data_IF_507007385315
#
_entry.id   IF_507007385315
#
_cell.length_a   1.000
_cell.length_b   1.000
_cell.length_c   1.000
_cell.angle_alpha   90.00
_cell.angle_beta   90.00
_cell.angle_gamma   90.00
#
_symmetry.space_group_name_H-M   'P 1'
#
loop_
_entity.id
_entity.type
_entity.pdbx_description
1 polymer ?
#
# COMPACT_ATOMS: atom_id res chain seq x y z
N UNK A 1 36.09 -8.64 7.94
CA UNK A 1 36.66 -6.96 7.62
C UNK A 1 35.84 -7.26 5.77
N UNK A 2 35.02 -6.30 5.87
CA UNK A 2 34.30 -5.58 6.55
C UNK A 2 32.94 -5.03 6.98
N UNK A 3 32.12 -4.84 7.91
CA UNK A 3 30.79 -4.88 8.04
C UNK A 3 29.48 -4.37 7.18
N UNK A 4 28.72 -5.03 6.85
CA UNK A 4 27.59 -4.40 6.18
C UNK A 4 26.96 -4.09 7.10
N UNK A 5 26.88 -2.69 7.02
CA UNK A 5 25.97 -1.85 7.76
C UNK A 5 24.55 -2.20 6.82
N UNK A 6 23.46 -2.95 7.76
CA UNK A 6 22.13 -2.38 7.20
C UNK A 6 22.51 -1.27 6.85
N UNK A 7 21.60 -0.69 6.10
CA UNK A 7 21.20 1.08 6.32
C UNK A 7 19.90 0.88 6.69
N UNK A 8 20.30 1.54 8.30
CA UNK A 8 19.25 1.10 9.12
C UNK A 8 17.45 1.87 8.69
N UNK A 9 16.10 1.28 8.51
CA UNK A 9 15.37 1.26 8.74
C UNK A 9 15.16 2.74 9.44
N UNK A 10 14.78 4.05 8.32
CA UNK A 10 13.78 5.08 9.26
C UNK A 10 12.66 4.28 9.20
N UNK A 11 12.59 3.07 10.38
CA UNK A 11 11.12 3.01 10.14
C UNK A 11 10.58 3.57 11.05
N UNK A 12 9.34 4.72 10.67
CA UNK A 12 8.54 5.97 11.32
C UNK A 12 7.02 4.92 11.67
N UNK A 13 6.85 3.90 12.39
CA UNK A 13 6.23 3.33 13.09
C UNK A 13 5.37 3.97 14.07
N UNK A 14 4.78 5.06 14.00
CA UNK A 14 3.76 6.23 14.50
C UNK A 14 2.41 5.83 14.26
N UNK A 15 2.11 5.44 15.77
CA UNK A 15 0.45 4.85 15.62
C UNK A 15 -0.08 6.70 15.85
N UNK A 16 -0.85 6.89 14.99
CA UNK A 16 -1.21 8.80 15.08
C UNK A 16 -2.39 8.39 16.01
N UNK A 17 -2.31 8.31 17.40
CA UNK A 17 -3.20 9.18 18.38
C UNK A 17 -3.51 10.24 18.37
N UNK A 18 -4.48 10.47 18.17
CA UNK A 18 -4.76 12.68 17.84
C UNK A 18 -5.64 12.47 19.17
N UNK A 19 -4.37 13.35 19.38
CA UNK A 19 -4.55 14.02 21.18
C UNK A 19 -5.51 15.20 20.74
N UNK A 20 -6.46 15.23 20.99
CA UNK A 20 -7.22 16.22 20.94
C UNK A 20 -7.71 17.29 22.29
N UNK A 21 -7.83 18.54 22.25
CA UNK A 21 -8.38 19.42 23.40
C UNK A 21 -7.02 20.26 24.15
N UNK A 22 -7.38 21.24 23.84
CA UNK A 22 -7.81 22.18 25.29
C UNK A 22 -6.49 23.19 25.40
N UNK A 23 -7.13 24.70 25.09
CA UNK A 23 -5.86 25.77 25.46
C UNK A 23 -5.68 26.13 27.18
N UNK A 24 -5.12 26.40 26.98
CA UNK A 24 -4.54 27.76 28.66
C UNK A 24 -3.87 27.60 29.31
N UNK A 25 -2.72 28.83 29.18
CA UNK A 25 -2.13 29.56 30.05
C UNK A 25 -0.94 29.17 31.48
N UNK A 26 0.06 30.08 30.90
CA UNK A 26 0.60 30.66 31.90
C UNK A 26 1.94 30.09 33.03
N UNK A 27 3.17 31.12 32.64
CA UNK A 27 4.44 31.41 33.38
C UNK A 27 5.28 30.59 33.71
N UNK A 28 6.55 30.53 33.50
CA UNK A 28 7.78 31.24 34.31
C UNK A 28 8.41 30.44 34.99
N UNK A 29 10.36 30.48 34.52
CA UNK A 29 11.44 29.74 35.43
C UNK A 29 12.04 29.28 35.44
N UNK A 30 13.18 28.82 34.94
CA UNK A 30 14.50 29.62 35.20
C UNK A 30 15.70 29.25 35.43
N UNK A 31 16.85 29.67 34.92
CA UNK A 31 18.16 29.11 34.77
C UNK A 31 18.27 27.86 34.86
N UNK A 32 19.83 27.12 34.81
CA UNK A 32 20.49 28.20 33.68
C UNK A 32 22.06 27.07 33.88
N UNK A 33 22.77 27.48 32.80
CA UNK A 33 24.68 27.21 32.53
C UNK A 33 25.08 26.18 32.11
N UNK A 34 25.73 25.95 30.96
CA UNK A 34 26.96 27.04 30.33
C UNK A 34 27.12 26.13 29.03
N UNK A 35 27.30 27.36 27.92
CA UNK A 35 28.48 27.76 27.12
C UNK A 35 29.42 26.55 26.73
N UNK A 36 30.31 26.75 25.24
CA UNK A 36 31.09 27.69 25.02
C UNK A 36 31.49 26.93 23.39
N UNK A 37 31.06 28.31 22.76
CA UNK A 37 31.89 28.56 21.25
C UNK A 37 31.31 27.75 19.86
N UNK A 38 31.13 28.20 18.49
CA UNK A 38 31.61 29.51 18.34
C UNK A 38 30.72 29.26 16.65
N UNK A 39 30.01 30.49 16.32
CA UNK A 39 30.50 31.86 15.31
C UNK A 39 30.75 31.27 14.14
N UNK A 40 29.64 32.35 12.69
CA UNK A 40 29.56 33.66 12.78
C UNK A 40 27.76 33.85 12.29
N UNK A 41 27.00 34.38 12.41
CA UNK A 41 27.23 35.84 12.23
C UNK A 41 26.25 36.35 11.11
N UNK A 42 25.51 36.92 10.81
CA UNK A 42 24.83 38.15 11.29
C UNK A 42 24.97 39.28 9.98
N UNK A 43 24.11 40.35 9.71
CA UNK A 43 22.41 40.16 9.96
C UNK A 43 22.28 41.41 9.22
N UNK A 44 21.05 41.26 8.55
CA UNK A 44 20.51 42.97 8.26
C UNK A 44 20.70 44.44 7.24
N UNK A 45 19.59 44.00 6.34
CA UNK A 45 18.80 45.52 6.44
C UNK A 45 18.86 46.07 5.37
N UNK A 46 17.45 46.31 4.42
CA UNK A 46 17.16 48.02 4.20
C UNK A 46 16.88 48.37 2.83
N UNK A 47 15.81 48.48 2.59
CA UNK A 47 15.38 49.60 1.33
C UNK A 47 16.02 50.26 0.36
N UNK A 48 15.89 50.17 -0.92
CA UNK A 48 15.00 51.04 -1.32
C UNK A 48 14.72 50.87 -3.32
N UNK A 49 14.13 51.93 -3.58
CA UNK A 49 13.06 51.34 -4.89
C UNK A 49 13.79 52.06 -6.08
N UNK A 50 13.24 51.82 -6.90
CA UNK A 50 12.69 53.11 -8.60
C UNK A 50 13.51 52.73 -9.39
N UNK A 51 12.60 52.52 -10.47
CA UNK A 51 12.87 52.57 -11.97
C UNK A 51 13.86 51.99 -13.16
N UNK A 52 14.20 51.58 -14.52
CA UNK A 52 13.24 52.06 -15.41
C UNK A 52 13.00 51.66 -16.46
N UNK A 53 12.00 51.73 -17.68
CA UNK A 53 12.48 52.05 -18.90
C UNK A 53 11.66 50.61 -19.18
N UNK A 54 10.27 51.18 -20.20
CA UNK A 54 9.99 51.71 -21.58
C UNK A 54 10.49 50.51 -22.64
N UNK A 55 9.85 50.26 -23.56
CA UNK A 55 8.35 50.03 -23.83
C UNK A 55 8.30 49.81 -25.27
N UNK A 56 7.06 48.76 -25.57
CA UNK A 56 6.07 48.82 -26.79
C UNK A 56 6.64 48.66 -28.06
N UNK A 57 5.80 47.75 -28.74
CA UNK A 57 5.05 47.60 -29.69
C UNK A 57 4.55 46.30 -29.99
N UNK A 58 3.21 45.72 -30.01
CA UNK A 58 2.56 46.12 -31.04
C UNK A 58 2.23 46.56 -32.65
N UNK A 59 2.38 44.91 -33.39
CA UNK A 59 1.22 45.02 -34.70
C UNK A 59 0.70 44.07 -34.61
N UNK A 60 -0.65 44.10 -35.68
CA UNK A 60 -1.58 43.56 -35.49
C UNK A 60 -2.46 42.89 -37.13
N UNK A 61 -2.99 41.92 -37.36
CA UNK A 61 -3.58 41.27 -38.17
C UNK A 61 -3.58 40.74 -39.44
N UNK A 62 -4.07 39.70 -39.62
CA UNK A 62 -5.32 39.34 -40.26
C UNK A 62 -4.97 39.28 -42.13
N UNK A 63 -4.73 37.81 -42.70
CA UNK A 63 -5.18 37.55 -44.00
C UNK A 63 -6.16 36.58 -44.11
N UNK A 64 -7.57 36.05 -44.39
CA UNK A 64 -8.17 35.46 -44.90
C UNK A 64 -7.82 34.95 -46.35
N UNK A 65 -8.12 33.94 -46.86
CA UNK A 65 -8.61 33.57 -48.64
C UNK A 65 -9.26 32.49 -48.37
N UNK A 66 -10.29 32.65 -49.37
CA UNK A 66 -11.31 31.49 -49.92
C UNK A 66 -10.79 31.23 -51.30
N UNK A 67 -10.97 29.69 -51.39
CA UNK A 67 -11.05 29.19 -52.46
C UNK A 67 -12.06 28.00 -52.76
N UNK A 68 -13.14 27.40 -53.13
CA UNK A 68 -13.55 26.51 -53.55
C UNK A 68 -13.81 26.22 -55.07
N UNK A 69 -13.83 25.06 -55.43
CA UNK A 69 -13.93 24.49 -56.79
C UNK A 69 -14.18 23.06 -56.76
N UNK A 70 -15.24 22.62 -57.71
CA UNK A 70 -15.92 21.85 -57.95
C UNK A 70 -15.27 20.85 -59.04
N UNK A 71 -15.18 19.59 -59.25
CA UNK A 71 -15.26 18.41 -60.52
C UNK A 71 -16.67 17.84 -60.11
N UNK A 72 -17.03 17.32 -61.46
CA UNK A 72 -18.19 16.69 -61.81
C UNK A 72 -17.99 15.78 -62.95
N UNK A 73 -18.84 14.52 -62.37
CA UNK A 73 -18.79 13.61 -63.42
C UNK A 73 -17.66 12.78 -64.36
N UNK A 74 -17.63 11.57 -64.61
CA UNK A 74 -18.70 10.11 -65.58
C UNK A 74 -18.32 9.30 -65.00
N UNK A 75 -19.71 8.32 -65.48
CA UNK A 75 -19.87 6.80 -64.78
C UNK A 75 -19.32 5.50 -65.97
N UNK A 76 -19.38 4.76 -65.55
CA UNK A 76 -19.75 3.20 -66.77
C UNK A 76 -18.26 2.37 -66.43
N UNK A 77 -18.63 1.14 -65.94
CA UNK A 77 -18.71 -0.34 -66.50
C UNK A 77 -18.24 -0.98 -65.47
N UNK A 78 -18.43 -2.10 -65.26
CA UNK A 78 -19.90 -3.26 -65.99
C UNK A 78 -19.82 -4.34 -64.82
N UNK A 79 -21.39 -4.60 -64.89
CA UNK A 79 -21.39 -5.84 -63.97
C UNK A 79 -20.71 -7.13 -64.27
N UNK A 80 -20.19 -8.05 -63.41
CA UNK A 80 -20.21 -9.31 -63.83
C UNK A 80 -20.94 -10.19 -62.45
N UNK A 81 -21.96 -10.84 -62.64
CA UNK A 81 -22.71 -11.68 -61.63
C UNK A 81 -21.80 -12.85 -61.33
N UNK A 82 -21.36 -13.64 -60.04
CA UNK A 82 -21.49 -15.29 -60.43
C UNK A 82 -22.33 -14.82 -58.64
N UNK A 83 -23.30 -15.55 -58.44
CA UNK A 83 -23.84 -16.06 -57.14
C UNK A 83 -23.29 -17.68 -56.40
N UNK A 84 -22.63 -17.24 -55.15
CA UNK A 84 -22.91 -18.43 -54.27
C UNK A 84 -23.43 -18.34 -53.47
N UNK A 85 -24.85 -18.58 -53.02
CA UNK A 85 -25.33 -18.87 -51.93
C UNK A 85 -25.06 -19.65 -50.95
N UNK A 86 -24.55 -19.79 -49.89
CA UNK A 86 -24.28 -20.45 -48.31
C UNK A 86 -24.84 -20.06 -47.28
N UNK A 87 -25.86 -20.04 -47.22
CA UNK A 87 -26.93 -20.51 -45.74
C UNK A 87 -26.54 -19.74 -44.66
N UNK A 88 -27.62 -19.04 -44.08
CA UNK A 88 -27.80 -18.60 -43.03
C UNK A 88 -27.54 -19.60 -42.01
N UNK A 89 -26.74 -19.85 -40.91
CA UNK A 89 -27.14 -19.61 -39.42
C UNK A 89 -25.85 -20.02 -38.22
N UNK A 90 -25.05 -19.24 -38.18
CA UNK A 90 -24.82 -19.36 -36.65
C UNK A 90 -25.44 -17.95 -36.37
N UNK A 91 -26.17 -17.96 -35.24
CA UNK A 91 -26.79 -17.29 -34.57
C UNK A 91 -25.48 -16.12 -33.64
N UNK A 92 -24.80 -15.02 -33.88
CA UNK A 92 -23.97 -14.47 -33.27
C UNK A 92 -24.82 -14.31 -31.84
N UNK A 93 -24.64 -14.69 -31.19
CA UNK A 93 -25.25 -14.17 -29.39
C UNK A 93 -24.72 -12.77 -29.28
N UNK A 94 -25.21 -11.92 -29.72
CA UNK A 94 -24.59 -10.83 -29.35
C UNK A 94 -25.05 -10.68 -27.50
N UNK A 95 -23.95 -11.17 -27.10
CA UNK A 95 -23.51 -11.15 -25.92
C UNK A 95 -23.41 -9.51 -25.77
N UNK A 96 -24.34 -8.74 -25.87
CA UNK A 96 -24.53 -7.49 -25.30
C UNK A 96 -25.11 -7.06 -23.44
N UNK A 97 -24.01 -7.88 -22.94
CA UNK A 97 -23.19 -6.90 -21.47
C UNK A 97 -21.85 -6.33 -21.79
N UNK A 98 -22.13 -5.37 -21.28
CA UNK A 98 -21.37 -4.50 -21.20
C UNK A 98 -20.62 -5.65 -19.78
N UNK A 99 -19.66 -6.22 -19.93
CA UNK A 99 -19.33 -6.81 -18.74
C UNK A 99 -18.67 -5.51 -17.51
N UNK A 100 -19.88 -5.62 -16.46
CA UNK A 100 -19.80 -5.08 -15.15
C UNK A 100 -18.70 -4.94 -14.86
N UNK A 101 -18.21 -3.74 -13.62
CA UNK A 101 -16.71 -3.96 -13.24
C UNK A 101 -16.41 -5.21 -12.83
N UNK A 102 -15.11 -5.24 -13.17
CA UNK A 102 -14.24 -7.05 -12.63
C UNK A 102 -15.02 -6.94 -11.12
N UNK A 103 -14.98 -8.25 -11.10
CA UNK A 103 -15.55 -8.48 -9.04
C UNK A 103 -14.19 -8.45 -8.94
N UNK A 104 -14.71 -7.54 -7.58
CA UNK A 104 -13.36 -7.66 -6.59
C UNK A 104 -12.75 -8.77 -6.10
N UNK A 105 -12.90 -9.72 -5.71
CA UNK A 105 -12.32 -11.60 -5.92
C UNK A 105 -13.11 -11.96 -7.09
N UNK A 106 -12.47 -13.46 -7.79
CA UNK A 106 -12.65 -14.16 -8.22
C UNK A 106 -12.90 -15.51 -7.54
N UNK A 107 -13.82 -16.15 -7.24
CA UNK A 107 -14.20 -17.04 -6.67
C UNK A 107 -13.99 -18.60 -6.60
N UNK A 108 -13.17 -18.78 -8.49
CA UNK A 108 -12.71 -19.65 -9.21
C UNK A 108 -11.11 -19.69 -8.97
N UNK A 109 -10.83 -18.23 -8.54
CA UNK A 109 -9.46 -18.02 -8.74
C UNK A 109 -8.55 -17.86 -7.59
N UNK A 110 -7.38 -17.51 -7.12
CA UNK A 110 -6.62 -17.53 -6.51
C UNK A 110 -6.99 -16.36 -5.01
N UNK A 111 -7.59 -15.78 -5.51
CA UNK A 111 -7.68 -14.30 -4.56
C UNK A 111 -9.10 -14.96 -3.73
N UNK A 112 -10.39 -15.84 -4.56
CA UNK A 112 -11.77 -16.04 -4.29
C UNK A 112 -11.45 -17.11 -3.48
N UNK A 113 -10.34 -17.82 -3.23
CA UNK A 113 -10.35 -19.41 -2.84
C UNK A 113 -9.26 -19.06 -1.39
N UNK A 114 -8.61 -17.60 -0.94
CA UNK A 114 -7.92 -17.11 -0.54
C UNK A 114 -9.13 -17.68 1.10
N UNK A 115 -8.73 -18.12 2.38
CA UNK A 115 -9.29 -18.82 3.12
C UNK A 115 -7.74 -19.28 4.76
N UNK A 116 -8.38 -18.54 5.53
CA UNK A 116 -7.69 -18.72 6.84
C UNK A 116 -8.69 -18.46 8.09
N UNK A 117 -8.11 -19.21 9.62
CA UNK A 117 -9.06 -19.06 10.57
C UNK A 117 -8.66 -17.66 10.94
N UNK A 118 -9.82 -17.11 11.05
CA UNK A 118 -10.02 -15.76 10.87
C UNK A 118 -10.20 -15.17 12.87
N UNK A 119 -9.52 -14.29 13.16
CA UNK A 119 -9.21 -13.79 14.71
C UNK A 119 -10.38 -13.67 15.05
N UNK A 120 -10.57 -14.07 17.28
CA UNK A 120 -11.67 -14.05 17.79
C UNK A 120 -11.51 -12.79 18.67
N UNK A 121 -12.26 -12.38 18.15
CA UNK A 121 -12.51 -10.91 19.13
C UNK A 121 -13.35 -10.84 20.25
N UNK A 122 -13.62 -11.99 20.56
CA UNK A 122 -14.52 -12.23 21.70
C UNK A 122 -13.33 -13.02 23.07
N UNK A 123 -12.15 -13.20 22.51
CA UNK A 123 -11.83 -14.54 23.16
C UNK A 123 -11.49 -13.70 24.05
N UNK A 124 -11.50 -14.14 25.33
CA UNK A 124 -11.07 -14.15 26.96
C UNK A 124 -9.75 -14.05 27.78
N UNK A 125 -9.47 -12.63 26.99
CA UNK A 125 -8.61 -11.77 27.73
C UNK A 125 -8.26 -11.23 29.02
N UNK A 126 -9.32 -11.35 29.52
CA UNK A 126 -9.28 -10.32 31.10
C UNK A 126 -9.04 -10.64 31.99
N UNK A 127 -8.16 -12.19 32.31
CA UNK A 127 -7.70 -12.75 32.89
C UNK A 127 -6.00 -11.99 32.97
N UNK A 128 -5.65 -12.35 31.34
CA UNK A 128 -4.48 -12.01 30.99
C UNK A 128 -4.16 -10.36 31.52
N UNK A 129 -5.60 -9.42 30.85
CA UNK A 129 -5.03 -8.10 31.50
C UNK A 129 -4.95 -7.31 33.09
N UNK A 130 -6.11 -8.65 33.75
CA UNK A 130 -5.86 -7.85 34.81
C UNK A 130 -4.44 -8.08 35.99
N UNK A 131 -3.79 -9.34 34.86
CA UNK A 131 -2.46 -9.91 35.22
C UNK A 131 -1.06 -9.21 35.22
N UNK A 132 -1.60 -8.35 34.31
CA UNK A 132 -0.69 -8.07 33.58
C UNK A 132 0.73 -6.55 34.40
N UNK A 133 1.62 -7.65 34.40
CA UNK A 133 3.23 -6.89 34.66
C UNK A 133 4.04 -6.00 33.36
N UNK A 134 4.70 -5.02 33.53
CA UNK A 134 5.32 -4.72 33.01
C UNK A 134 6.66 -5.45 32.52
N UNK A 135 7.45 -6.22 33.58
CA UNK A 135 8.64 -7.02 33.17
C UNK A 135 8.29 -7.94 32.55
N UNK A 136 6.92 -8.82 32.49
CA UNK A 136 6.16 -10.24 31.31
C UNK A 136 5.38 -9.64 29.70
N UNK A 137 6.19 -8.01 29.98
CA UNK A 137 5.53 -7.56 28.57
C UNK A 137 5.31 -8.43 27.34
N UNK A 138 6.50 -9.31 27.04
CA UNK A 138 6.69 -10.46 26.12
C UNK A 138 5.58 -10.99 26.16
N UNK A 139 5.84 -12.02 26.96
CA UNK A 139 4.92 -12.87 27.72
C UNK A 139 3.46 -12.74 27.65
N UNK A 140 2.57 -11.29 27.81
CA UNK A 140 1.74 -11.35 27.88
C UNK A 140 1.37 -10.63 26.71
N UNK A 141 2.30 -10.51 25.50
CA UNK A 141 2.00 -10.16 23.66
C UNK A 141 1.97 -11.70 23.43
N UNK A 142 2.56 -12.74 23.86
CA UNK A 142 2.27 -13.94 22.77
C UNK A 142 0.94 -14.75 23.61
N UNK A 143 0.41 -14.43 24.49
CA UNK A 143 -0.76 -15.04 25.14
C UNK A 143 -2.39 -14.07 24.74
N UNK A 144 -1.97 -13.18 24.86
CA UNK A 144 -3.24 -12.46 24.03
C UNK A 144 -3.39 -12.09 22.61
N UNK A 145 -2.39 -12.76 21.83
CA UNK A 145 -2.26 -13.13 20.59
C UNK A 145 -2.66 -14.47 20.36
N UNK A 146 -2.29 -15.48 20.49
CA UNK A 146 -2.50 -16.99 21.22
C UNK A 146 -4.26 -17.11 21.14
N UNK A 147 -4.58 -16.12 22.05
CA UNK A 147 -6.21 -15.82 22.10
C UNK A 147 -7.10 -15.48 20.91
N UNK A 148 -6.54 -14.07 20.84
CA UNK A 148 -7.36 -13.81 19.87
C UNK A 148 -6.93 -13.59 18.18
N UNK A 149 -5.46 -13.67 18.05
CA UNK A 149 -4.74 -13.57 16.73
C UNK A 149 -4.17 -14.78 16.58
N UNK A 150 -3.97 -16.21 16.50
CA UNK A 150 -2.96 -16.98 16.72
C UNK A 150 -1.86 -17.37 15.53
N UNK A 151 -2.52 -16.03 14.08
CA UNK A 151 -1.42 -15.94 13.21
C UNK A 151 -0.93 -14.81 13.72
N UNK A 152 -1.06 -13.92 14.08
CA UNK A 152 -0.18 -12.58 14.46
C UNK A 152 0.93 -12.98 15.71
N UNK A 153 0.22 -14.16 16.55
CA UNK A 153 0.81 -14.72 17.16
C UNK A 153 2.14 -15.54 17.09
N UNK A 154 2.05 -16.34 15.75
CA UNK A 154 2.76 -16.63 15.03
C UNK A 154 4.10 -16.05 14.58
N UNK A 155 3.58 -14.86 13.80
CA UNK A 155 4.80 -13.93 13.26
C UNK A 155 5.10 -13.32 13.65
N UNK A 156 4.60 -12.80 15.19
CA UNK A 156 5.80 -12.32 16.49
C UNK A 156 6.64 -13.49 16.80
N UNK A 157 6.28 -14.24 17.16
CA UNK A 157 7.04 -15.65 17.75
C UNK A 157 8.20 -15.77 16.60
N UNK A 158 8.05 -15.74 15.28
CA UNK A 158 8.88 -16.59 14.57
C UNK A 158 9.62 -15.52 14.19
N UNK A 159 9.12 -14.43 14.26
CA UNK A 159 9.82 -13.24 13.79
C UNK A 159 11.01 -12.90 14.84
N UNK A 160 10.84 -13.00 16.13
CA UNK A 160 12.00 -12.75 17.29
C UNK A 160 12.90 -13.96 17.10
N UNK A 161 12.09 -15.08 16.81
CA UNK A 161 13.34 -16.59 17.14
C UNK A 161 14.07 -16.32 15.70
N UNK A 162 13.40 -16.43 14.35
CA UNK A 162 14.22 -16.09 13.45
C UNK A 162 14.98 -15.37 13.17
N UNK A 163 15.14 -14.00 13.23
CA UNK A 163 15.92 -12.96 13.60
C UNK A 163 16.73 -12.78 14.58
N UNK A 164 17.75 -13.43 15.06
CA UNK A 164 18.47 -13.16 16.43
C UNK A 164 19.53 -12.17 16.33
N UNK A 165 19.41 -11.20 15.21
CA UNK A 165 20.19 -9.93 15.47
C UNK A 165 19.37 -8.50 15.50
N UNK A 166 18.18 -8.74 16.38
CA UNK A 166 17.53 -7.75 16.93
C UNK A 166 16.01 -8.52 17.17
N UNK A 167 15.51 -7.88 18.13
CA UNK A 167 14.49 -8.73 18.90
C UNK A 167 13.27 -7.79 18.99
N UNK A 168 12.73 -7.96 17.89
CA UNK A 168 11.69 -6.92 16.99
C UNK A 168 10.47 -6.60 18.15
N UNK A 169 10.08 -7.37 18.96
CA UNK A 169 8.96 -6.92 20.33
C UNK A 169 9.44 -6.20 21.01
N UNK A 170 10.89 -6.58 21.59
CA UNK A 170 11.95 -5.45 22.41
C UNK A 170 11.87 -4.15 21.63
N UNK A 171 12.01 -3.98 20.29
CA UNK A 171 12.57 -2.85 19.37
C UNK A 171 10.83 -1.58 19.88
N UNK A 172 9.56 -2.53 18.95
CA UNK A 172 8.66 -1.86 18.60
C UNK A 172 7.73 -1.91 19.65
N UNK A 173 8.01 -2.48 21.24
CA UNK A 173 6.70 -2.58 21.86
C UNK A 173 7.29 -1.72 22.89
N UNK A 174 8.60 -0.77 23.29
CA UNK A 174 9.09 -0.39 24.40
C UNK A 174 7.99 1.13 24.26
N UNK A 175 7.34 1.77 23.63
CA UNK A 175 6.14 3.14 24.03
C UNK A 175 5.15 2.43 24.33
N UNK A 176 4.71 1.30 24.57
CA UNK A 176 3.35 0.48 24.54
C UNK A 176 3.27 -0.17 26.45
N UNK A 177 4.80 -0.29 26.67
CA UNK A 177 4.83 -1.40 27.82
C UNK A 177 4.24 -0.99 29.41
N UNK A 178 3.65 0.00 29.27
CA UNK A 178 3.42 0.49 30.69
C UNK A 178 2.33 0.37 31.25
N UNK A 179 1.39 -0.06 30.42
CA UNK A 179 -0.35 -0.71 30.75
C UNK A 179 -0.84 -1.76 30.21
N UNK A 180 -1.63 -2.37 30.38
CA UNK A 180 -1.56 -3.88 29.56
C UNK A 180 -2.60 -3.05 28.01
N UNK A 181 -3.77 -1.49 28.13
CA UNK A 181 -4.27 -0.85 27.26
C UNK A 181 -3.11 -0.68 26.66
N UNK A 182 -2.27 0.01 26.95
CA UNK A 182 -1.27 0.82 26.37
C UNK A 182 -0.84 -0.32 25.23
N UNK A 183 -0.32 -1.21 25.78
CA UNK A 183 0.09 -3.04 25.00
C UNK A 183 -0.94 -3.29 23.95
N UNK A 184 -1.49 -3.60 24.29
CA UNK A 184 -2.67 -3.86 23.49
C UNK A 184 -3.31 -3.25 22.07
N UNK A 185 -3.00 -1.59 22.28
CA UNK A 185 -2.90 -0.57 21.44
C UNK A 185 -1.80 -0.49 20.57
N UNK A 186 -0.70 -1.65 20.77
CA UNK A 186 0.34 -1.34 20.03
C UNK A 186 0.74 -2.73 19.29
N UNK A 187 0.04 -3.81 19.56
CA UNK A 187 -0.14 -4.87 19.29
C UNK A 187 0.02 -5.21 17.39
N UNK A 188 -0.80 -4.39 16.67
CA UNK A 188 -0.82 -4.33 14.82
C UNK A 188 0.34 -3.52 14.64
N UNK A 189 1.10 -2.68 15.72
CA UNK A 189 2.31 -2.37 15.10
C UNK A 189 3.62 -3.30 15.60
N UNK A 190 3.35 -3.87 16.67
CA UNK A 190 4.74 -5.28 16.84
C UNK A 190 4.02 -6.44 16.27
N UNK A 191 2.81 -6.94 15.65
CA UNK A 191 2.39 -7.78 14.56
C UNK A 191 3.34 -7.71 13.11
N UNK A 192 3.18 -6.24 12.94
CA UNK A 192 3.40 -5.44 11.25
C UNK A 192 5.06 -5.97 11.49
N UNK A 193 5.64 -5.10 12.78
CA UNK A 193 6.62 -4.84 12.07
C UNK A 193 7.87 -6.15 12.58
N UNK A 194 7.14 -7.12 13.84
CA UNK A 194 7.85 -8.40 13.79
C UNK A 194 7.64 -9.73 12.35
N UNK A 195 6.60 -9.30 12.08
CA UNK A 195 6.08 -9.63 9.98
C UNK A 195 7.11 -9.41 9.43
N UNK A 196 7.66 -7.60 9.45
CA UNK A 196 8.91 -7.59 8.50
C UNK A 196 10.06 -8.57 9.04
N UNK A 197 10.85 -8.81 9.82
CA UNK A 197 11.23 -8.98 10.73
C UNK A 197 11.40 -11.25 10.10
N UNK A 198 10.15 -11.87 10.68
CA UNK A 198 10.12 -12.88 9.86
C UNK A 198 10.16 -13.56 8.40
N UNK A 199 9.58 -12.34 7.98
CA UNK A 199 10.09 -12.41 5.97
C UNK A 199 11.05 -12.22 5.78
N UNK A 200 12.23 -11.27 6.49
CA UNK A 200 13.97 -10.86 6.27
C UNK A 200 14.54 -11.78 6.49
N UNK A 201 13.70 -12.47 7.86
CA UNK A 201 15.12 -13.70 8.42
C UNK A 201 14.21 -14.91 7.30
N UNK A 202 13.76 -15.19 6.81
CA UNK A 202 13.54 -16.16 5.82
C UNK A 202 13.56 -15.80 4.09
N UNK A 203 14.00 -14.48 3.68
CA UNK A 203 14.11 -14.12 2.55
C UNK A 203 15.61 -14.89 1.99
N UNK A 204 15.86 -14.84 1.18
CA UNK A 204 17.66 -15.01 0.37
C UNK A 204 18.19 -14.24 -0.41
N UNK A 205 19.19 -14.13 -0.90
CA UNK A 205 20.11 -12.74 -1.72
C UNK A 205 19.03 -12.92 -2.73
N UNK A 206 18.08 -11.63 -3.20
CA UNK A 206 17.38 -11.58 -4.27
C UNK A 206 15.79 -12.49 -4.42
N UNK A 207 15.67 -12.92 -2.77
CA UNK A 207 14.47 -13.69 -2.90
C UNK A 207 13.78 -12.60 -2.18
N UNK A 208 12.48 -12.81 -2.42
CA UNK A 208 11.94 -12.01 -0.89
C UNK A 208 10.53 -13.00 -0.78
N UNK A 209 10.46 -12.81 1.10
CA UNK A 209 9.69 -14.16 1.24
C UNK A 209 8.45 -12.91 1.94
N UNK A 210 7.13 -13.97 1.99
CA UNK A 210 6.20 -13.10 1.97
C UNK A 210 5.13 -14.25 2.82
N UNK A 211 5.71 -13.85 4.25
CA UNK A 211 4.50 -15.22 5.27
C UNK A 211 3.41 -14.79 5.70
N UNK A 212 2.33 -15.76 4.80
CA UNK A 212 0.60 -15.10 5.27
C UNK A 212 0.35 -15.82 6.53
N UNK A 213 0.49 -16.89 6.63
CA UNK A 213 0.17 -17.80 7.82
C UNK A 213 1.36 -18.96 7.93
N UNK A 214 1.22 -20.10 9.37
CA UNK A 214 2.14 -20.79 9.27
C UNK A 214 2.48 -21.99 8.04
N UNK A 215 1.48 -22.37 7.54
CA UNK A 215 1.35 -22.99 6.64
C UNK A 215 1.57 -22.55 5.14
N UNK A 216 1.47 -21.10 4.81
CA UNK A 216 2.05 -19.96 3.87
C UNK A 216 2.29 -19.45 3.48
N UNK A 217 3.80 -19.75 3.13
CA UNK A 217 5.18 -19.25 2.63
C UNK A 217 5.48 -19.02 1.39
N UNK A 218 5.47 -17.30 0.75
CA UNK A 218 5.90 -17.61 -0.68
C UNK A 218 7.10 -17.02 -0.85
N UNK A 219 8.22 -17.31 -1.43
CA UNK A 219 9.59 -16.53 -1.92
C UNK A 219 10.10 -15.89 -3.50
N UNK A 220 9.72 -15.28 -4.00
CA UNK A 220 9.66 -14.93 -5.08
C UNK A 220 11.01 -14.07 -5.44
N UNK A 221 11.90 -14.50 -6.36
CA UNK A 221 12.96 -13.75 -6.71
C UNK A 221 13.19 -12.25 -7.77
N UNK A 222 13.61 -11.86 -7.74
CA UNK A 222 13.58 -10.47 -8.34
C UNK A 222 12.47 -9.27 -8.32
N UNK A 223 11.94 -9.15 -7.39
CA UNK A 223 11.11 -8.22 -7.02
C UNK A 223 11.75 -6.81 -7.38
N UNK A 224 13.03 -6.38 -6.59
CA UNK A 224 13.60 -5.39 -6.59
C UNK A 224 13.46 -4.80 -7.93
N UNK A 225 14.09 -3.22 -7.52
CA UNK A 225 14.03 -2.32 -8.92
C UNK A 225 15.33 -2.90 -9.38
N UNK A 226 15.62 -2.71 -10.69
CA UNK A 226 16.84 -3.12 -11.77
C UNK A 226 17.67 -2.46 -10.93
N UNK A 227 18.13 -1.22 -10.47
CA UNK A 227 19.46 -0.80 -10.18
C UNK A 227 19.45 -1.33 -8.74
N UNK A 228 18.73 -2.13 -8.35
CA UNK A 228 19.08 -2.82 -7.00
C UNK A 228 18.72 -4.13 -7.34
N UNK A 229 19.47 -4.96 -8.05
CA UNK A 229 19.71 -6.18 -8.61
C UNK A 229 18.51 -7.03 -8.93
N UNK A 230 16.91 -6.48 -9.33
CA UNK A 230 15.61 -7.01 -9.12
C UNK A 230 15.64 -6.85 -10.91
N UNK A 231 14.05 -6.98 -11.51
CA UNK A 231 13.68 -6.74 -12.03
C UNK A 231 11.95 -5.95 -12.78
N UNK A 232 12.18 -5.30 -11.76
CA UNK A 232 11.15 -4.36 -11.81
C UNK A 232 11.67 -2.37 -11.56
N UNK A 233 10.98 -1.86 -11.32
CA UNK A 233 11.16 -0.17 -11.13
C UNK A 233 10.96 -0.01 -9.62
N UNK A 234 11.80 1.29 -9.44
CA UNK A 234 11.43 2.02 -7.93
C UNK A 234 10.05 2.53 -7.70
N UNK A 235 9.23 2.15 -6.68
CA UNK A 235 7.87 2.72 -6.21
C UNK A 235 8.02 3.89 -6.43
N UNK A 236 8.35 4.79 -6.37
CA UNK A 236 8.22 6.58 -6.38
C UNK A 236 8.11 6.39 -8.00
N UNK A 237 7.74 5.51 -9.13
CA UNK A 237 7.31 6.04 -10.51
C UNK A 237 6.34 5.86 -10.66
N UNK A 238 5.05 5.29 -9.61
CA UNK A 238 4.06 5.99 -9.52
C UNK A 238 3.40 7.47 -9.05
N UNK A 239 4.78 8.20 -8.32
CA UNK A 239 4.09 9.65 -8.21
C UNK A 239 4.08 10.45 -9.30
N UNK A 240 4.46 9.50 -10.38
CA UNK A 240 4.21 10.49 -11.71
C UNK A 240 2.83 9.84 -12.94
N UNK A 241 2.18 9.35 -11.90
CA UNK A 241 0.81 9.26 -12.73
C UNK A 241 -0.36 9.70 -12.38
N UNK A 242 -1.32 9.47 -13.41
CA UNK A 242 -2.42 10.54 -13.31
C UNK A 242 -3.20 10.71 -11.90
N UNK A 243 -2.99 9.34 -11.34
CA UNK A 243 -3.13 9.23 -9.49
C UNK A 243 -3.13 9.57 -8.20
N UNK A 244 -1.85 10.09 -8.81
CA UNK A 244 -1.22 10.97 -7.55
C UNK A 244 -1.37 11.51 -6.91
N UNK A 245 -2.53 12.79 -7.31
CA UNK A 245 -2.89 14.18 -6.95
C UNK A 245 -4.25 13.40 -6.23
N UNK A 246 -4.79 12.22 -6.10
CA UNK A 246 -6.26 11.60 -5.94
C UNK A 246 -6.17 11.24 -4.52
N UNK A 247 -5.26 10.70 -3.87
CA UNK A 247 -5.01 10.52 -2.45
C UNK A 247 -5.17 11.89 -0.88
N UNK A 248 -6.29 11.08 0.03
CA UNK A 248 -6.67 11.69 0.39
C UNK A 248 -5.11 12.52 1.92
N UNK A 249 -4.23 11.69 2.10
CA UNK A 249 -3.53 11.89 3.30
C UNK A 249 -2.20 11.43 2.85
N UNK A 250 -1.11 12.65 2.48
CA UNK A 250 0.58 12.88 2.74
C UNK A 250 0.96 11.59 3.16
N UNK A 251 1.00 11.38 4.25
CA UNK A 251 1.41 10.20 5.17
C UNK A 251 2.18 9.19 4.51
N UNK A 252 0.90 8.14 3.87
CA UNK A 252 1.39 7.17 3.22
C UNK A 252 2.54 7.25 1.83
N UNK A 253 2.05 8.54 1.08
CA UNK A 253 3.05 8.63 -0.07
C UNK A 253 4.37 9.24 0.35
N UNK A 254 4.72 10.14 1.33
CA UNK A 254 5.38 10.40 1.77
C UNK A 254 6.70 9.63 2.76
N UNK A 255 5.97 8.87 3.64
CA UNK A 255 6.46 7.53 3.77
C UNK A 255 7.34 6.32 2.50
N UNK A 256 6.34 6.17 1.98
CA UNK A 256 6.19 4.49 1.20
C UNK A 256 6.83 4.84 -0.16
N UNK A 257 6.59 6.16 -1.01
CA UNK A 257 7.25 6.57 -2.02
C UNK A 257 7.80 7.66 -1.82
N UNK A 258 8.35 8.95 -1.02
CA UNK A 258 8.77 9.81 -1.60
C UNK A 258 10.08 9.46 -0.50
N UNK A 259 10.13 9.29 0.61
CA UNK A 259 11.29 9.06 1.39
C UNK A 259 12.37 8.16 0.68
N UNK A 260 13.42 7.89 1.76
CA UNK A 260 14.27 7.01 1.76
C UNK A 260 14.51 5.81 1.50
N UNK A 261 14.70 4.56 0.39
CA UNK A 261 13.76 3.64 0.25
C UNK A 261 13.27 3.49 -0.72
N UNK A 262 12.60 4.75 -0.85
CA UNK A 262 11.53 4.74 -2.44
C UNK A 262 11.74 4.30 -3.73
N UNK A 263 13.41 4.48 -3.94
CA UNK A 263 13.77 3.28 -4.60
C UNK A 263 13.98 1.97 -4.96
N UNK A 264 13.28 0.70 -3.83
CA UNK A 264 12.75 -0.09 -4.00
C UNK A 264 11.86 -0.65 -5.08
N UNK A 265 11.78 -1.39 -4.98
CA UNK A 265 10.62 -2.36 -6.39
C UNK A 265 9.25 -2.24 -5.84
N UNK A 266 8.74 -3.50 -6.93
CA UNK A 266 7.61 -3.99 -6.34
C UNK A 266 7.53 -4.92 -5.26
N UNK A 267 8.39 -5.85 -4.76
CA UNK A 267 8.76 -6.42 -3.65
C UNK A 267 8.52 -5.69 -2.52
N UNK A 268 8.62 -4.61 -2.13
CA UNK A 268 8.14 -4.07 -1.03
C UNK A 268 6.92 -3.43 -1.11
N UNK A 269 6.29 -2.89 -2.21
CA UNK A 269 4.91 -2.70 -2.02
C UNK A 269 3.82 -3.88 -2.15
N UNK A 270 4.55 -5.59 -2.19
CA UNK A 270 3.86 -6.48 -1.54
C UNK A 270 4.20 -6.80 -0.46
N UNK A 271 5.37 -6.45 0.39
CA UNK A 271 6.15 -6.80 1.25
C UNK A 271 4.50 -5.84 2.52
N UNK A 272 4.70 -4.81 2.51
CA UNK A 272 3.80 -4.04 3.27
C UNK A 272 2.31 -4.00 3.05
N UNK A 273 2.34 -4.36 1.72
CA UNK A 273 0.47 -4.74 1.88
C UNK A 273 0.45 -6.08 2.77
N UNK A 274 1.43 -6.99 2.55
CA UNK A 274 1.05 -8.40 3.82
C UNK A 274 1.08 -7.75 5.07
N UNK A 275 2.05 -6.66 5.42
CA UNK A 275 1.89 -6.59 6.55
C UNK A 275 0.90 -5.36 7.13
N UNK A 276 0.37 -4.67 6.37
CA UNK A 276 -0.95 -3.75 6.65
C UNK A 276 -1.73 -5.03 6.59
N UNK A 277 -2.36 -6.13 5.95
CA UNK A 277 -3.17 -6.82 6.49
C UNK A 277 -3.19 -7.17 7.58
N UNK A 278 -1.45 -7.68 8.29
CA UNK A 278 -1.89 -8.56 9.56
C UNK A 278 -1.75 -7.38 10.38
N UNK A 279 -1.91 -5.73 10.18
CA UNK A 279 -2.14 -4.59 11.20
C UNK A 279 -3.74 -4.49 11.16
N UNK A 280 -4.25 -4.74 10.39
CA UNK A 280 -5.66 -4.50 10.38
C UNK A 280 -6.55 -6.25 11.27
N UNK A 281 -5.98 -7.15 10.50
CA UNK A 281 -6.04 -8.69 11.59
C UNK A 281 -6.09 -8.44 12.81
N UNK A 282 -4.99 -7.95 13.40
CA UNK A 282 -4.46 -7.72 14.97
C UNK A 282 -5.67 -6.31 15.33
N UNK A 283 -5.44 -5.35 14.54
CA UNK A 283 -6.76 -4.36 15.32
C UNK A 283 -8.17 -4.46 15.41
N UNK A 284 -8.45 -5.45 14.52
CA UNK A 284 -9.83 -6.32 14.73
C UNK A 284 -10.19 -7.31 15.54
N UNK A 285 -9.12 -8.09 15.96
CA UNK A 285 -8.67 -8.78 17.33
C UNK A 285 -9.15 -7.98 18.18
N UNK A 286 -8.49 -6.85 18.73
CA UNK A 286 -8.28 -6.16 19.54
C UNK A 286 -8.96 -4.90 19.51
N UNK A 287 -10.55 -4.72 18.93
CA UNK A 287 -11.21 -3.59 18.32
C UNK A 287 -12.06 -3.29 20.02
N UNK A 288 -12.32 -3.68 21.05
CA UNK A 288 -12.51 -3.74 21.91
C UNK A 288 -11.98 -2.96 22.60
N UNK A 289 -10.55 -3.08 22.56
CA UNK A 289 -9.49 -1.68 23.37
C UNK A 289 -9.36 -0.49 22.69
N UNK A 290 -10.33 -0.13 21.54
CA UNK A 290 -10.61 1.33 20.79
C UNK A 290 -11.50 1.72 21.69
N UNK A 291 -10.69 3.17 22.15
CA UNK A 291 -12.16 3.47 22.64
C UNK A 291 -13.21 4.32 22.12
N UNK A 292 -14.83 4.18 22.37
CA UNK A 292 -15.65 5.01 22.29
C UNK A 292 -14.91 6.29 21.55
N UNK A 293 -15.82 6.70 20.03
CA UNK A 293 -15.29 7.70 19.63
C UNK A 293 -14.17 8.25 19.17
N UNK A 294 -13.52 7.33 18.73
CA UNK A 294 -11.85 6.82 18.69
C UNK A 294 -12.42 6.33 17.35
N UNK A 295 -11.09 6.49 16.19
CA UNK A 295 -11.01 5.97 14.91
C UNK A 295 -9.48 5.70 14.83
N UNK A 296 -8.81 4.73 14.04
CA UNK A 296 -7.85 4.81 13.54
C UNK A 296 -7.74 3.99 12.27
N UNK A 297 -6.43 4.12 11.84
CA UNK A 297 -5.84 3.96 10.35
C UNK A 297 -5.96 2.59 9.49
N UNK A 298 -6.62 1.35 10.05
CA UNK A 298 -6.18 -0.01 9.75
C UNK A 298 -6.76 -0.55 8.76
N UNK A 299 -7.92 0.33 8.29
CA UNK A 299 -8.37 0.07 6.97
C UNK A 299 -7.61 0.86 5.81
N UNK A 300 -7.30 2.10 6.08
CA UNK A 300 -6.70 2.86 5.41
C UNK A 300 -5.22 2.80 4.69
N UNK A 301 -4.70 1.88 5.85
CA UNK A 301 -3.38 1.34 5.20
C UNK A 301 -3.36 0.19 4.22
N UNK A 302 -4.07 -0.93 4.55
CA UNK A 302 -4.36 -1.56 3.54
C UNK A 302 -4.98 -1.18 2.38
N UNK A 303 -6.10 -0.69 2.14
CA UNK A 303 -6.88 0.21 1.02
C UNK A 303 -5.67 0.94 0.41
N UNK A 304 -4.66 1.37 1.06
CA UNK A 304 -3.34 2.17 0.34
C UNK A 304 -2.95 1.35 -0.16
N UNK A 305 -2.50 0.33 0.34
CA UNK A 305 -1.63 -0.56 -0.82
C UNK A 305 -1.97 -1.69 -1.56
N UNK A 306 -3.48 -1.72 -1.65
CA UNK A 306 -4.26 -2.39 -2.73
C UNK A 306 -3.77 -1.30 -3.50
N UNK A 307 -4.50 0.17 -3.40
CA UNK A 307 -4.23 0.62 -4.76
C UNK A 307 -2.78 0.91 -5.23
N UNK A 308 -2.07 1.00 -4.33
CA UNK A 308 -0.52 1.20 -4.92
C UNK A 308 0.32 -0.18 -6.02
N UNK A 309 -0.89 -1.31 -5.28
CA UNK A 309 -0.50 -2.44 -6.09
C UNK A 309 -0.87 -2.34 -7.42
N UNK A 310 -2.16 -1.54 -7.57
CA UNK A 310 -3.16 -1.62 -8.87
C UNK A 310 -2.51 -0.84 -9.55
N UNK A 311 -1.78 0.60 -8.68
CA UNK A 311 -1.45 1.69 -9.66
C UNK A 311 0.22 1.17 -9.99
N UNK A 312 0.97 0.24 -9.32
CA UNK A 312 2.12 -0.09 -9.77
C UNK A 312 2.07 -1.07 -11.00
N UNK A 313 1.04 -1.96 -11.05
CA UNK A 313 0.61 -2.71 -12.25
C UNK A 313 0.31 -2.20 -13.76
N UNK A 314 -0.34 -1.15 -13.63
CA UNK A 314 -0.52 -0.04 -14.43
C UNK A 314 0.44 0.89 -15.24
N UNK A 315 0.95 1.07 -13.74
CA UNK A 315 2.33 2.08 -14.70
C UNK A 315 3.24 0.96 -15.36
N UNK A 316 3.45 -0.25 -14.89
CA UNK A 316 3.98 -1.13 -15.83
C UNK A 316 3.86 -1.38 -17.03
N UNK A 317 2.38 -1.65 -17.02
CA UNK A 317 2.24 -1.59 -18.44
C UNK A 317 1.47 -1.20 -19.62
N UNK A 318 1.87 0.76 -18.69
CA UNK A 318 1.97 1.53 -19.72
C UNK A 318 3.19 2.56 -20.13
N UNK A 319 4.11 1.65 -18.91
CA UNK A 319 5.57 2.64 -19.32
C UNK A 319 6.67 1.76 -19.06
N UNK A 320 6.36 0.20 -18.54
CA UNK A 320 7.57 -0.55 -18.29
C UNK A 320 7.37 -1.77 -18.33
N UNK A 321 6.72 -2.06 -19.66
CA UNK A 321 6.96 -3.29 -20.68
C UNK A 321 7.47 -4.80 -20.13
N UNK A 322 8.71 -4.30 -19.81
CA UNK A 322 9.86 -5.34 -19.39
C UNK A 322 9.12 -5.50 -17.59
N UNK A 323 9.08 -4.84 -17.17
CA UNK A 323 8.45 -5.11 -15.92
C UNK A 323 7.12 -5.59 -15.49
N UNK A 324 6.33 -5.41 -16.66
CA UNK A 324 5.19 -6.05 -16.53
C UNK A 324 5.07 -7.17 -16.91
N UNK A 325 5.68 -7.29 -18.13
CA UNK A 325 6.20 -9.01 -18.53
C UNK A 325 6.72 -9.80 -17.36
N UNK A 326 7.70 -9.48 -16.33
CA UNK A 326 7.70 -9.96 -15.51
C UNK A 326 7.37 -10.06 -14.38
N UNK A 327 6.27 -9.37 -14.43
CA UNK A 327 5.37 -9.83 -12.79
C UNK A 327 4.24 -10.71 -12.97
N UNK A 328 4.03 -10.88 -14.70
CA UNK A 328 3.01 -11.11 -15.20
C UNK A 328 3.09 -12.63 -15.72
N UNK A 329 4.20 -12.19 -16.00
CA UNK A 329 5.12 -13.57 -16.92
C UNK A 329 5.63 -14.90 -15.73
N UNK A 330 5.66 -13.83 -14.40
CA UNK A 330 6.04 -14.95 -13.61
C UNK A 330 5.68 -15.84 -12.28
N UNK A 331 5.14 -16.76 -12.39
CA UNK A 331 3.80 -17.51 -11.77
C UNK A 331 4.01 -17.20 -10.30
N UNK A 332 4.96 -17.03 -9.38
CA UNK A 332 5.57 -16.94 -8.56
C UNK A 332 4.81 -15.24 -7.76
N UNK A 333 5.16 -14.42 -8.68
CA UNK A 333 4.27 -12.72 -8.37
C UNK A 333 3.07 -12.75 -8.33
N UNK A 334 2.28 -13.32 -9.70
CA UNK A 334 0.86 -13.40 -9.59
C UNK A 334 0.14 -14.21 -8.28
N UNK A 335 1.24 -15.59 -8.22
CA UNK A 335 0.74 -15.80 -6.75
C UNK A 335 0.51 -15.23 -5.55
N UNK A 336 1.89 -14.41 -5.65
CA UNK A 336 1.84 -13.11 -4.63
C UNK A 336 0.42 -12.20 -4.40
N UNK A 337 0.52 -11.27 -5.47
CA UNK A 337 -0.24 -10.61 -6.14
C UNK A 337 -1.54 -11.32 -5.91
N UNK A 338 -2.25 -12.03 -6.09
CA UNK A 338 -3.59 -12.47 -5.28
C UNK A 338 -3.71 -13.47 -4.38
N UNK A 339 -2.91 -13.60 -3.66
CA UNK A 339 -2.86 -14.10 -2.26
C UNK A 339 -2.92 -12.69 -1.46
N UNK A 340 -2.28 -11.59 -1.39
CA UNK A 340 -2.47 -10.51 -1.01
C UNK A 340 -3.56 -9.89 -1.34
N UNK A 341 -4.62 -10.00 -2.37
CA UNK A 341 -5.75 -9.34 -3.02
C UNK A 341 -6.64 -9.92 -2.19
N UNK A 342 -6.79 -11.53 -2.04
CA UNK A 342 -7.57 -11.96 -1.71
C UNK A 342 -7.72 -12.29 -0.08
N UNK A 343 -6.62 -12.45 0.18
CA UNK A 343 -6.72 -12.17 2.03
C UNK A 343 -7.04 -10.94 3.01
N UNK A 344 -6.59 -9.91 1.89
CA UNK A 344 -6.99 -8.08 2.25
C UNK A 344 -8.40 -7.99 1.73
N UNK A 345 -9.01 -9.13 0.78
CA UNK A 345 -10.59 -8.69 0.82
C UNK A 345 -11.01 -9.39 1.91
N UNK A 346 -10.89 -10.69 2.86
CA UNK A 346 -11.05 -11.28 3.68
C UNK A 346 -11.23 -10.64 4.96
N UNK A 347 -10.40 -9.65 5.15
CA UNK A 347 -10.29 -9.08 6.47
C UNK A 347 -10.83 -7.16 6.09
N UNK A 348 -10.93 -6.70 4.99
CA UNK A 348 -12.19 -5.81 4.50
C UNK A 348 -13.17 -5.97 4.47
N UNK A 349 -14.30 -7.24 4.13
CA UNK A 349 -15.22 -7.70 4.35
C UNK A 349 -15.34 -8.05 5.92
N UNK A 350 -14.47 -8.68 6.92
CA UNK A 350 -14.41 -8.79 8.01
C UNK A 350 -14.84 -7.40 8.75
N UNK A 351 -14.22 -6.06 8.67
CA UNK A 351 -14.31 -4.86 9.20
C UNK A 351 -15.09 -3.96 8.38
N UNK A 352 -15.86 -4.39 7.70
CA UNK A 352 -17.09 -3.98 6.89
C UNK A 352 -17.57 -2.92 7.85
N UNK A 353 -18.60 -1.95 7.40
CA UNK A 353 -19.14 -0.68 8.51
C UNK A 353 -18.64 -0.64 9.81
N UNK A 354 -17.24 -1.09 10.57
CA UNK A 354 -16.44 -1.28 11.35
C UNK A 354 -15.86 0.45 11.40
N UNK A 355 -16.66 1.67 11.57
CA UNK A 355 -16.01 3.17 11.79
C UNK A 355 -14.70 3.49 12.67
N UNK A 356 -14.80 2.83 13.37
CA UNK A 356 -13.08 2.74 14.79
C UNK A 356 -11.98 2.34 14.14
N UNK A 357 -12.26 1.30 12.67
CA UNK A 357 -11.54 0.86 12.10
C UNK A 357 -10.58 1.59 11.13
N UNK A 358 -11.40 2.44 10.49
CA UNK A 358 -10.93 3.71 9.09
C UNK A 358 -11.38 4.83 9.82
N UNK A 359 -10.11 6.04 9.08
CA UNK A 359 -10.90 7.13 9.04
C UNK A 359 -11.19 7.98 7.57
N UNK A 360 -10.30 7.75 6.59
CA UNK A 360 -10.33 7.67 5.53
C UNK A 360 -10.53 6.67 4.02
N UNK A 361 -11.23 5.65 4.74
CA UNK A 361 -11.41 4.41 3.87
C UNK A 361 -12.32 3.99 3.28
N UNK A 362 -13.52 5.09 3.33
CA UNK A 362 -14.73 5.48 2.31
C UNK A 362 -13.95 6.01 1.27
N UNK A 363 -13.25 6.64 1.27
CA UNK A 363 -12.29 7.37 -0.11
C UNK A 363 -11.35 6.72 -0.38
N UNK A 364 -10.52 5.88 0.33
CA UNK A 364 -9.50 4.82 -0.49
C UNK A 364 -10.18 3.56 -1.10
N UNK A 365 -11.59 3.42 -0.12
CA UNK A 365 -11.98 2.30 -0.98
C UNK A 365 -12.24 2.45 -2.38
N UNK A 366 -13.09 3.98 -2.63
CA UNK A 366 -13.85 4.34 -3.61
C UNK A 366 -12.78 4.41 -5.00
N UNK A 367 -11.39 4.55 -4.59
CA UNK A 367 -10.05 4.59 -5.27
C UNK A 367 -9.30 3.19 -5.96
N UNK A 368 -9.42 2.54 -5.02
CA UNK A 368 -9.24 1.00 -5.08
C UNK A 368 -10.10 0.10 -5.89
N UNK A 369 -11.80 0.65 -5.76
CA UNK A 369 -12.73 0.37 -6.50
C UNK A 369 -12.85 0.48 -7.90
N UNK A 370 -12.27 1.89 -8.27
CA UNK A 370 -12.17 2.85 -10.05
C UNK A 370 -12.00 1.35 -10.96
N UNK A 371 -12.19 0.97 -11.74
CA UNK A 371 -12.96 -0.15 -12.94
C UNK A 371 -11.50 0.03 -13.44
N UNK A 372 -10.70 1.20 -13.67
CA UNK A 372 -9.62 0.59 -14.32
C UNK A 372 -8.65 0.72 -14.15
N UNK A 373 -8.47 0.60 -12.44
CA UNK A 373 -7.38 0.26 -11.64
C UNK A 373 -7.69 -1.93 -10.77
N UNK A 374 -9.01 -1.67 -11.12
CA UNK A 374 -9.76 -3.06 -10.69
C UNK A 374 -9.21 -4.18 -12.14
N UNK A 375 -9.05 -3.33 -13.08
CA UNK A 375 -9.06 -4.12 -14.02
C UNK A 375 -7.04 -4.69 -14.64
N UNK A 376 -6.32 -4.48 -13.48
CA UNK A 376 -5.04 -4.48 -13.58
C UNK A 376 -5.29 -5.91 -12.65
N UNK A 377 -6.28 -6.13 -11.30
CA UNK A 377 -6.15 -7.64 -11.18
C UNK A 377 -6.89 -8.21 -11.63
N UNK A 378 -7.71 -8.31 -12.94
CA UNK A 378 -8.06 -9.06 -13.80
C UNK A 378 -6.88 -9.46 -14.72
N UNK A 379 -6.35 -8.69 -15.25
CA UNK A 379 -4.99 -8.95 -16.17
C UNK A 379 -3.79 -10.09 -15.21
N UNK A 380 -3.65 -9.99 -13.77
CA UNK A 380 -3.32 -11.06 -12.99
C UNK A 380 -3.90 -12.06 -13.16
N UNK A 381 -5.11 -12.27 -12.85
CA UNK A 381 -6.04 -13.46 -13.19
C UNK A 381 -6.05 -14.10 -14.11
N UNK A 382 -6.09 -13.45 -15.81
CA UNK A 382 -5.84 -14.07 -16.89
C UNK A 382 -4.05 -14.49 -17.13
N UNK A 383 -3.81 -14.16 -16.72
CA UNK A 383 -2.42 -14.04 -16.43
C UNK A 383 -1.63 -15.84 -15.63
N UNK A 384 -2.77 -15.68 -14.46
CA UNK A 384 -2.33 -17.11 -13.70
C UNK A 384 -3.47 -18.20 -14.31
N UNK A 385 -4.91 -17.76 -15.65
CA UNK A 385 -5.83 -18.52 -16.34
C UNK A 385 -6.46 -19.08 -14.95
N UNK A 386 -7.23 -18.25 -14.45
CA UNK A 386 -8.38 -18.25 -13.65
C UNK A 386 -9.73 -18.81 -14.75
N UNK A 387 -10.38 -19.71 -14.18
CA UNK A 387 -11.31 -19.68 -14.53
C UNK A 387 -12.86 -18.63 -15.24
#
# INVERSE_FOLDING_TARGET
>A
MDGFRWIGFGLVAVAVATGGAGAGCGDDGGAGAADVVQDSGILVGGQDAVAGDTAVAQDTAVAQDTAAAQDTAVAQDTAVAQDTAVAQDTAVAQDTSSPGPPPVVAPGCVDGQYDEALPDDAGAISQLVSGYSQADYKAFIDQVLAVRYPIGQYLVAHGVSEYPQQDCVEYFAQGYTSTAKKLIGGLSTVTHECGHFLDGARGTFGGNTYVFRPDLAITCDGGDARDRFGNTFARSEITKDEYDALFPNDFYKDTYLVQVGSDQGFNMVAEEAVQYINSLATDWAFRDNIGNGFSITARDGILTFLWYIERYLRYARLHDAAAHEFLLGTPCWRRVILTIWGRAWLYLDLSDGISSLGIDDDALLDLVLDPVLLDEVEHVRDAEGCP
#
